data_IF_291195330156
#
_entry.id   IF_291195330156
#
_cell.length_a   1.000
_cell.length_b   1.000
_cell.length_c   1.000
_cell.angle_alpha   90.00
_cell.angle_beta   90.00
_cell.angle_gamma   90.00
#
_symmetry.space_group_name_H-M   'P 1'
#
loop_
_entity.id
_entity.type
_entity.pdbx_description
1 polymer ?
#
# COMPACT_ATOMS: atom_id res chain seq x y z
N UNK A 1 0.25 8.13 -2.72
CA UNK A 1 -1.05 7.69 -3.26
C UNK A 1 -1.94 6.61 -3.09
N UNK A 2 -2.81 6.22 -2.93
CA UNK A 2 -3.07 4.51 -1.95
C UNK A 2 -3.96 4.07 -3.32
N UNK A 3 -4.10 2.73 -3.37
CA UNK A 3 -5.10 2.46 -3.96
C UNK A 3 -5.66 1.06 -3.12
N UNK A 4 -6.59 1.09 -2.15
CA UNK A 4 -7.27 0.74 -0.86
C UNK A 4 -7.59 -0.60 -1.56
N UNK A 5 -7.20 -1.70 -1.30
CA UNK A 5 -7.27 -3.17 -1.25
C UNK A 5 -8.67 -3.32 -0.12
N UNK A 6 -9.75 -4.14 -0.51
CA UNK A 6 -10.97 -4.40 0.15
C UNK A 6 -10.73 -5.64 0.50
N UNK A 7 -12.02 -6.63 0.83
CA UNK A 7 -11.81 -8.23 0.61
C UNK A 7 -12.58 -8.57 -1.06
N UNK A 8 -11.10 -8.29 -1.84
CA UNK A 8 -11.82 -7.99 -3.12
C UNK A 8 -10.55 -7.43 -4.08
N UNK A 9 -11.19 -7.23 -5.06
CA UNK A 9 -10.20 -6.01 -6.13
C UNK A 9 -10.14 -5.05 -5.31
N UNK A 10 -10.74 -4.26 -4.57
CA UNK A 10 -10.57 -2.86 -4.12
C UNK A 10 -10.97 -1.85 -5.27
N UNK A 11 -10.10 -0.74 -4.57
CA UNK A 11 -9.42 0.37 -6.29
C UNK A 11 -8.39 0.03 -6.80
N UNK A 12 -7.67 -1.74 -6.72
CA UNK A 12 -6.36 -1.63 -7.16
C UNK A 12 -6.89 -1.54 -8.29
N UNK A 13 -5.92 -0.97 -9.24
CA UNK A 13 -5.80 -0.83 -10.95
C UNK A 13 -4.45 -0.42 -11.01
N UNK A 14 -3.99 -1.34 -11.76
CA UNK A 14 -2.52 -1.41 -12.27
C UNK A 14 -1.83 -0.22 -13.19
N UNK A 15 -3.18 0.45 -14.22
CA UNK A 15 -3.21 1.83 -14.45
C UNK A 15 -2.71 3.02 -13.78
N UNK A 16 -4.00 2.56 -13.05
CA UNK A 16 -3.77 4.04 -12.12
C UNK A 16 -2.45 3.92 -10.62
N UNK A 17 -1.56 2.60 -10.75
CA UNK A 17 -0.26 2.99 -10.01
C UNK A 17 0.53 3.36 -11.05
N UNK A 18 0.75 2.74 -12.25
CA UNK A 18 1.23 2.89 -13.10
C UNK A 18 1.17 4.46 -13.53
N UNK A 19 0.31 5.34 -13.43
CA UNK A 19 0.01 6.67 -13.95
C UNK A 19 0.66 7.55 -12.91
N UNK A 20 0.45 6.68 -11.99
CA UNK A 20 0.87 7.49 -10.39
C UNK A 20 2.97 7.30 -10.28
N UNK A 21 3.59 6.25 -10.26
CA UNK A 21 4.43 6.00 -10.89
C UNK A 21 5.17 7.04 -12.04
N UNK A 22 4.81 7.36 -13.24
CA UNK A 22 5.13 8.01 -14.33
C UNK A 22 4.89 9.20 -13.97
N UNK A 23 4.29 9.78 -12.98
CA UNK A 23 4.04 10.99 -12.08
C UNK A 23 5.13 11.51 -10.88
N UNK A 24 5.73 10.49 -10.62
CA UNK A 24 7.06 10.68 -9.56
C UNK A 24 6.01 10.69 -8.04
N UNK A 25 4.85 9.82 -8.44
CA UNK A 25 3.47 9.90 -7.38
C UNK A 25 3.98 8.72 -6.09
N UNK A 26 4.94 8.37 -5.13
CA UNK A 26 4.43 6.73 -4.42
C UNK A 26 3.22 6.42 -4.31
N UNK A 27 2.95 5.43 -4.69
CA UNK A 27 1.84 4.65 -5.01
C UNK A 27 1.65 3.29 -4.24
N UNK A 28 1.06 3.57 -2.72
CA UNK A 28 0.90 1.95 -2.07
C UNK A 28 -0.61 1.39 -2.92
N UNK A 29 -0.07 0.03 -3.16
CA UNK A 29 -1.25 -0.90 -3.96
C UNK A 29 -1.28 -1.57 -2.95
N UNK A 30 -2.97 -1.76 -2.89
CA UNK A 30 -3.61 -2.89 -1.62
C UNK A 30 -3.59 -2.18 0.01
N UNK A 31 -3.14 -1.51 0.30
CA UNK A 31 -2.69 -1.31 1.44
C UNK A 31 -3.10 0.27 2.08
N UNK A 32 -3.26 0.18 3.56
CA UNK A 32 -3.54 1.69 4.00
C UNK A 32 -2.51 2.68 4.24
N UNK A 33 -2.39 3.42 3.94
CA UNK A 33 -0.65 4.77 4.67
C UNK A 33 -0.83 4.85 6.38
N UNK A 34 -2.30 4.90 6.79
CA UNK A 34 -1.74 4.39 8.12
C UNK A 34 -1.16 3.34 9.04
N UNK A 35 -0.72 2.12 7.83
CA UNK A 35 -0.16 1.21 8.53
C UNK A 35 1.11 1.24 8.68
N UNK A 36 1.86 2.29 7.86
CA UNK A 36 3.43 2.93 7.36
C UNK A 36 3.61 4.02 8.49
N UNK A 37 2.28 4.48 9.02
CA UNK A 37 2.61 5.90 10.56
C UNK A 37 2.90 5.70 11.50
N UNK A 38 3.78 5.93 11.87
CA UNK A 38 4.15 5.72 13.77
C UNK A 38 3.20 5.65 14.71
N UNK A 39 2.17 6.69 13.92
CA UNK A 39 0.65 6.58 14.87
C UNK A 39 -0.05 5.89 14.61
N UNK A 40 0.10 4.34 13.71
CA UNK A 40 -0.57 3.69 13.25
C UNK A 40 -0.86 2.58 14.56
N UNK A 41 -2.22 2.09 14.33
CA UNK A 41 -2.79 1.27 16.27
C UNK A 41 -1.88 -0.17 15.96
N UNK A 42 -2.38 -0.88 17.16
CA UNK A 42 -1.60 -2.43 16.89
C UNK A 42 -2.47 -3.12 15.41
N UNK A 43 -3.75 -2.94 15.62
CA UNK A 43 -3.90 -3.53 14.46
C UNK A 43 -3.85 -3.05 13.23
N UNK A 44 -3.55 -1.75 12.58
CA UNK A 44 -2.76 -1.55 11.29
C UNK A 44 -1.14 -2.14 11.11
N UNK A 45 -0.56 -2.29 12.66
CA UNK A 45 0.31 -2.93 12.56
C UNK A 45 1.05 -4.15 12.18
N UNK A 46 -0.46 -4.82 12.94
CA UNK A 46 -0.74 -6.52 12.22
C UNK A 46 -1.12 -6.78 11.43
N UNK A 47 -1.47 -5.71 10.68
CA UNK A 47 -1.92 -5.85 8.82
C UNK A 47 -0.63 -5.34 8.07
N UNK A 48 0.02 -4.53 7.99
CA UNK A 48 1.26 -4.70 7.42
C UNK A 48 1.90 -5.85 7.78
N UNK A 49 2.48 -6.40 8.68
CA UNK A 49 2.88 -7.41 8.69
C UNK A 49 2.91 -8.65 8.02
N UNK A 50 1.36 -9.01 8.47
CA UNK A 50 0.93 -10.13 7.63
C UNK A 50 1.14 -10.01 6.39
N UNK A 51 0.78 -8.49 5.46
CA UNK A 51 0.28 -8.07 4.33
C UNK A 51 1.74 -8.24 3.58
N UNK A 52 2.75 -7.35 4.52
CA UNK A 52 4.14 -7.63 4.07
C UNK A 52 4.62 -8.92 3.70
N UNK A 53 4.25 -10.25 3.86
CA UNK A 53 5.22 -11.36 4.26
C UNK A 53 4.35 -12.13 3.08
N UNK A 54 3.21 -11.61 2.60
CA UNK A 54 2.41 -12.19 1.49
C UNK A 54 2.97 -11.41 0.65
N UNK A 55 3.61 -10.01 0.26
CA UNK A 55 4.26 -9.54 -1.02
C UNK A 55 2.77 -8.46 -1.54
N UNK A 56 1.47 -8.45 -0.68
CA UNK A 56 0.11 -8.06 -0.73
C UNK A 56 0.54 -6.24 -0.56
N UNK A 57 1.65 -6.21 0.04
CA UNK A 57 1.68 -4.31 0.27
C UNK A 57 3.28 -4.03 0.25
N UNK A 58 3.72 -2.96 -0.19
CA UNK A 58 5.11 -3.06 0.13
C UNK A 58 5.89 -3.03 1.67
N UNK A 59 7.29 -3.24 2.06
CA UNK A 59 7.63 -3.20 3.35
C UNK A 59 7.59 -1.53 3.71
N UNK A 60 7.76 -0.78 3.42
CA UNK A 60 7.57 0.86 3.69
C UNK A 60 7.28 1.51 2.18
N UNK A 61 7.14 2.62 2.50
CA UNK A 61 6.49 3.54 1.53
C UNK A 61 7.48 3.96 0.23
N UNK A 62 8.87 4.10 0.59
CA UNK A 62 10.12 4.13 -0.52
C UNK A 62 9.91 2.88 -1.22
N UNK A 63 9.66 1.73 -0.60
CA UNK A 63 9.91 0.44 -2.07
C UNK A 63 8.08 0.41 -2.65
N UNK A 64 7.09 1.86 -1.94
CA UNK A 64 6.09 1.56 -3.10
C UNK A 64 6.53 2.70 -4.32
N UNK A 65 7.80 2.86 -4.55
CA UNK A 65 8.14 4.39 -5.80
C UNK A 65 8.62 3.12 -7.06
N UNK A 66 9.12 2.11 -6.54
CA UNK A 66 9.29 0.91 -7.28
C UNK A 66 8.43 0.31 -8.30
#
# INVERSE_FOLDING_TARGET
>A
MWLHGSLGKGSVSETAAEYGRQHGIPVIVGGCPLMFSPAADPAHRIMRAVLTLTGAVPRNVQDAEQ
#
